data_IF_084789376852
#
_entry.id   IF_084789376852
#
_cell.length_a   1.000
_cell.length_b   1.000
_cell.length_c   1.000
_cell.angle_alpha   90.00
_cell.angle_beta   90.00
_cell.angle_gamma   90.00
#
_symmetry.space_group_name_H-M   'P 1'
#
loop_
_entity.id
_entity.type
_entity.pdbx_description
1 polymer ?
#
# COMPACT_ATOMS: atom_id res chain seq x y z
N UNK A 1 -6.08 -17.51 -7.11
CA UNK A 1 -6.09 -18.25 -5.85
C UNK A 1 -6.35 -16.72 -5.41
N UNK A 2 -7.36 -17.17 -3.97
CA UNK A 2 -8.02 -15.87 -2.96
C UNK A 2 -6.69 -15.93 -2.26
N UNK A 3 -6.80 -14.54 -1.67
CA UNK A 3 -5.39 -14.17 -0.77
C UNK A 3 -6.77 -13.47 0.41
N UNK A 4 -6.43 -14.03 1.82
CA UNK A 4 -7.36 -12.85 3.12
C UNK A 4 -6.48 -12.97 4.02
N UNK A 5 -6.50 -11.95 4.38
CA UNK A 5 -6.32 -11.19 5.88
C UNK A 5 -7.60 -10.85 6.46
N UNK A 6 -7.94 -11.56 7.18
CA UNK A 6 -9.10 -11.18 8.18
C UNK A 6 -8.95 -10.43 9.40
N UNK A 7 -7.22 -9.96 9.50
CA UNK A 7 -7.34 -9.45 10.49
C UNK A 7 -5.90 -8.73 9.95
N UNK A 8 -5.50 -8.01 9.35
CA UNK A 8 -4.24 -7.46 9.02
C UNK A 8 -3.91 -6.03 9.94
N UNK A 9 -2.81 -6.27 10.33
CA UNK A 9 -2.61 -5.08 11.71
C UNK A 9 -2.97 -5.89 13.08
N UNK A 10 -2.60 -6.85 12.65
CA UNK A 10 -3.21 -7.96 14.37
C UNK A 10 -2.36 -7.17 15.78
N UNK A 11 -1.34 -7.21 15.62
CA UNK A 11 -0.68 -5.97 16.78
C UNK A 11 -1.45 -4.96 17.23
N UNK A 12 -1.86 -4.36 16.18
CA UNK A 12 -2.19 -2.64 16.41
C UNK A 12 -4.09 -3.03 17.43
N UNK A 13 -4.79 -4.15 16.73
CA UNK A 13 -5.90 -4.74 17.08
C UNK A 13 -5.83 -5.15 18.48
N UNK A 14 -5.03 -5.97 18.68
CA UNK A 14 -4.99 -6.44 20.00
C UNK A 14 -4.71 -5.40 21.56
N UNK A 15 -3.69 -4.58 20.74
CA UNK A 15 -3.28 -2.95 21.63
C UNK A 15 -5.20 -2.06 21.82
N UNK A 16 -5.91 -2.37 21.12
CA UNK A 16 -7.07 -1.99 20.74
C UNK A 16 -6.92 0.01 20.28
N UNK A 17 -6.01 -0.48 19.33
CA UNK A 17 -5.63 0.10 18.25
C UNK A 17 -6.79 0.31 17.13
N UNK A 18 -6.91 1.49 16.56
CA UNK A 18 -7.55 1.43 15.03
C UNK A 18 -7.15 1.10 14.42
N UNK A 19 -5.63 1.09 13.76
CA UNK A 19 -5.13 0.84 12.41
C UNK A 19 -4.85 -0.76 12.38
N UNK A 20 -6.25 -1.04 11.77
CA UNK A 20 -6.69 -2.97 11.40
C UNK A 20 -7.46 -2.24 10.36
N UNK A 21 -7.67 -3.28 9.49
CA UNK A 21 -7.93 -3.72 8.51
C UNK A 21 -8.78 -5.22 7.74
N UNK A 22 -9.26 -5.84 7.23
CA UNK A 22 -9.91 -7.12 6.60
C UNK A 22 -9.54 -6.63 5.28
N UNK A 23 -8.38 -7.59 4.32
CA UNK A 23 -7.86 -7.66 2.95
C UNK A 23 -8.29 -8.93 2.14
N UNK A 24 -8.99 -8.62 1.26
CA UNK A 24 -9.64 -9.98 0.56
C UNK A 24 -8.77 -9.47 -1.10
N UNK A 25 -8.28 -9.95 -1.84
CA UNK A 25 -7.72 -10.42 -3.00
C UNK A 25 -7.91 -11.70 -4.42
N UNK A 26 -8.28 -11.81 -5.10
CA UNK A 26 -8.31 -12.40 -6.15
C UNK A 26 -7.09 -12.35 -7.26
N UNK A 27 -5.87 -13.24 -7.16
CA UNK A 27 -4.79 -13.29 -7.78
C UNK A 27 -4.70 -14.53 -9.17
N UNK A 28 -4.46 -13.80 -10.67
CA UNK A 28 -4.61 -14.72 -11.19
C UNK A 28 -3.09 -14.30 -12.08
N UNK A 29 -2.57 -15.27 -12.39
CA UNK A 29 -1.22 -15.17 -13.01
C UNK A 29 -0.02 -14.04 -12.39
N UNK A 30 -0.44 -14.53 -11.58
CA UNK A 30 0.54 -13.56 -10.75
C UNK A 30 0.35 -12.30 -10.49
N UNK A 31 -1.15 -11.62 -10.95
CA UNK A 31 -1.35 -10.18 -10.43
C UNK A 31 -2.42 -9.99 -9.43
N UNK A 32 -3.04 -9.41 -8.98
CA UNK A 32 -4.07 -9.31 -8.43
C UNK A 32 -5.13 -8.36 -9.56
N UNK A 33 -6.17 -9.32 -9.83
CA UNK A 33 -7.69 -8.49 -10.83
C UNK A 33 -8.45 -8.37 -10.00
N UNK A 34 -8.43 -8.41 -8.64
CA UNK A 34 -9.68 -7.70 -7.80
C UNK A 34 -8.94 -7.75 -6.49
N UNK A 35 -9.60 -6.36 -5.68
CA UNK A 35 -8.44 -5.70 -4.29
C UNK A 35 -9.70 -5.55 -3.25
N UNK A 36 -9.85 -5.61 -2.01
CA UNK A 36 -11.20 -5.14 -1.26
C UNK A 36 -10.19 -5.61 0.44
N UNK A 37 -10.55 -3.69 0.76
CA UNK A 37 -9.85 -3.40 2.06
C UNK A 37 -10.88 -2.67 2.90
N UNK A 38 -11.39 -3.52 3.66
CA UNK A 38 -12.49 -2.14 4.87
C UNK A 38 -11.68 -2.40 5.85
N UNK A 39 -12.18 -1.40 6.51
CA UNK A 39 -11.34 -0.78 7.72
C UNK A 39 -12.75 -0.22 8.36
N UNK A 40 -12.82 -1.23 9.93
CA UNK A 40 -14.09 -1.39 10.86
C UNK A 40 -13.73 0.15 11.58
N UNK A 41 -13.15 0.34 11.93
CA UNK A 41 -13.08 1.42 12.56
C UNK A 41 -13.38 3.18 11.70
N UNK A 42 -13.31 2.92 11.09
CA UNK A 42 -13.90 4.05 10.03
C UNK A 42 -15.04 3.68 9.26
N UNK A 43 -15.81 2.31 9.12
CA UNK A 43 -16.66 1.69 8.64
C UNK A 43 -16.60 2.25 6.81
N UNK A 44 -15.33 2.12 6.36
CA UNK A 44 -14.62 2.89 5.18
C UNK A 44 -14.40 1.54 4.41
N UNK A 45 -15.14 1.17 3.05
CA UNK A 45 -14.65 0.14 2.69
C UNK A 45 -14.53 0.49 0.89
N UNK A 46 -13.05 -0.44 0.63
CA UNK A 46 -12.17 -0.29 -0.34
C UNK A 46 -11.72 -1.21 -1.37
N UNK A 47 -12.06 -1.30 -2.67
CA UNK A 47 -12.41 -2.07 -3.86
C UNK A 47 -12.07 -1.64 -5.18
N UNK A 48 -11.23 -2.33 -6.13
CA UNK A 48 -10.84 -2.32 -7.20
C UNK A 48 -11.23 -3.80 -8.07
N UNK A 49 -11.15 -3.99 -8.95
CA UNK A 49 -10.88 -4.38 -10.25
C UNK A 49 -10.32 -4.04 -11.25
N UNK A 50 -9.56 -4.70 -12.06
CA UNK A 50 -8.77 -4.93 -13.14
C UNK A 50 -9.49 -3.92 -14.71
N UNK A 51 -9.14 -2.77 -14.65
CA UNK A 51 -9.79 -2.34 -16.03
C UNK A 51 -11.07 -1.71 -15.31
N UNK A 52 -11.50 -1.43 -13.76
CA UNK A 52 -12.75 -1.11 -13.44
C UNK A 52 -12.86 0.07 -12.97
N UNK A 53 -11.60 0.41 -12.33
CA UNK A 53 -11.25 1.90 -11.20
C UNK A 53 -11.34 1.02 -10.02
N UNK A 54 -10.75 2.25 -8.87
CA UNK A 54 -10.85 1.75 -7.76
C UNK A 54 -12.10 2.96 -7.00
N UNK A 55 -12.86 2.21 -6.31
CA UNK A 55 -13.93 2.75 -5.25
C UNK A 55 -13.83 3.01 -3.79
N UNK A 56 -14.64 3.96 -3.29
CA UNK A 56 -14.75 3.63 -1.52
C UNK A 56 -16.04 4.12 -1.48
N UNK A 57 -16.78 3.14 -0.71
CA UNK A 57 -18.06 3.58 0.14
C UNK A 57 -17.73 3.75 1.55
N UNK A 58 -18.33 4.41 1.98
CA UNK A 58 -17.97 5.41 3.63
C UNK A 58 -19.73 4.81 4.37
N UNK A 59 -19.62 4.82 5.48
CA UNK A 59 -20.96 4.61 5.70
C UNK A 59 -22.35 5.68 5.23
N UNK A 60 -23.61 5.21 4.62
CA UNK A 60 -24.72 5.84 3.91
C UNK A 60 -24.31 6.77 2.75
N UNK A 61 -23.26 6.38 2.09
CA UNK A 61 -22.56 6.83 1.18
C UNK A 61 -22.84 5.78 -0.24
N UNK A 62 -22.84 6.52 -1.02
CA UNK A 62 -23.16 5.81 -2.70
C UNK A 62 -21.06 5.84 -3.18
N UNK A 63 -21.18 4.50 -3.74
CA UNK A 63 -19.72 4.25 -4.03
C UNK A 63 -19.24 5.28 -4.96
N UNK A 64 -18.10 6.22 -4.57
CA UNK A 64 -17.43 7.04 -5.32
C UNK A 64 -16.21 6.63 -6.09
N UNK A 65 -15.30 6.75 -6.78
CA UNK A 65 -14.54 6.70 -7.80
C UNK A 65 -12.88 7.46 -6.66
N UNK A 66 -12.25 6.69 -6.39
CA UNK A 66 -10.96 6.94 -6.43
C UNK A 66 -10.16 7.94 -7.70
N UNK A 67 -9.86 8.83 -7.03
CA UNK A 67 -8.99 8.76 -8.47
C UNK A 67 -7.28 9.50 -7.57
N UNK A 68 -6.20 9.75 -7.91
CA UNK A 68 -4.74 10.04 -7.67
C UNK A 68 -4.88 11.69 -7.97
N UNK A 69 -5.70 12.64 -8.49
CA UNK A 69 -5.10 13.56 -9.15
C UNK A 69 -5.38 15.01 -7.69
N UNK A 70 -5.94 14.73 -6.52
CA UNK A 70 -5.62 15.13 -5.28
C UNK A 70 -4.55 15.22 -4.88
N UNK A 71 -3.08 15.93 -5.90
CA UNK A 71 -1.84 15.59 -3.85
C UNK A 71 -2.05 16.53 -3.48
N UNK A 72 -2.94 16.86 -2.51
CA UNK A 72 -2.93 17.46 -1.47
C UNK A 72 -1.73 17.70 -0.50
N UNK A 73 -1.86 16.36 0.04
CA UNK A 73 -0.92 16.08 0.87
C UNK A 73 0.41 15.17 0.70
N UNK A 74 2.02 16.08 1.06
CA UNK A 74 2.96 15.23 0.81
C UNK A 74 3.60 14.40 2.09
N UNK A 75 2.18 13.44 2.33
CA UNK A 75 2.44 12.41 3.29
C UNK A 75 3.51 11.53 2.82
N UNK A 76 4.36 10.42 3.61
CA UNK A 76 4.73 9.27 3.32
C UNK A 76 4.43 8.41 4.17
N UNK A 77 3.94 7.36 3.51
CA UNK A 77 3.55 6.50 4.78
C UNK A 77 4.43 4.89 4.67
N UNK A 78 4.54 4.57 6.02
CA UNK A 78 5.73 4.06 6.34
C UNK A 78 5.10 3.11 7.68
N UNK A 79 6.04 1.69 7.82
CA UNK A 79 5.39 0.77 9.03
C UNK A 79 5.91 1.40 10.01
N UNK A 80 5.11 0.92 11.11
CA UNK A 80 5.45 1.16 12.54
C UNK A 80 6.72 0.70 12.75
N UNK A 81 7.37 -0.58 12.23
CA UNK A 81 8.59 -1.03 12.22
C UNK A 81 9.66 -0.63 11.00
N UNK A 82 10.60 0.30 10.83
CA UNK A 82 11.03 1.02 10.15
C UNK A 82 12.56 1.13 10.67
N UNK A 83 13.62 0.94 9.56
CA UNK A 83 15.05 1.07 9.92
C UNK A 83 15.26 2.30 9.72
N UNK A 84 15.55 3.08 11.43
CA UNK A 84 16.05 4.25 11.10
C UNK A 84 17.04 4.63 10.02
N UNK A 85 17.80 3.76 9.16
CA UNK A 85 18.34 4.68 7.99
C UNK A 85 17.78 5.05 6.70
N UNK A 86 16.36 3.88 6.86
CA UNK A 86 15.52 4.67 5.42
C UNK A 86 14.73 5.36 6.18
N UNK A 87 14.52 5.65 7.02
CA UNK A 87 14.08 6.88 7.29
C UNK A 87 15.10 8.38 7.38
N UNK A 88 15.83 8.57 7.62
CA UNK A 88 16.91 8.74 7.09
C UNK A 88 16.96 9.18 5.72
N UNK A 89 17.21 8.29 4.84
CA UNK A 89 16.85 8.58 3.25
C UNK A 89 15.38 9.50 2.95
N UNK A 90 14.41 8.81 3.69
CA UNK A 90 13.31 9.24 3.26
C UNK A 90 13.37 10.80 3.67
N UNK A 91 14.03 11.45 4.86
CA UNK A 91 13.68 12.82 5.30
C UNK A 91 15.03 13.59 4.46
N UNK A 92 15.97 12.55 3.80
CA UNK A 92 16.81 13.44 3.20
C UNK A 92 16.46 14.07 2.14
N UNK A 93 15.39 13.15 1.53
CA UNK A 93 15.12 13.07 -0.40
C UNK A 93 13.74 13.95 -0.35
N UNK A 94 12.40 13.67 0.55
CA UNK A 94 12.07 14.33 0.67
C UNK A 94 11.27 15.49 2.10
N UNK A 95 11.97 16.56 1.46
CA UNK A 95 12.31 17.36 2.94
C UNK A 95 10.99 18.16 3.50
N UNK A 96 9.91 18.45 2.49
CA UNK A 96 8.94 19.13 2.98
C UNK A 96 7.48 18.28 2.91
N UNK A 97 8.10 16.49 3.39
CA UNK A 97 7.26 15.53 3.33
C UNK A 97 6.82 15.11 4.64
N UNK A 98 5.89 14.45 5.54
CA UNK A 98 5.56 14.11 6.90
C UNK A 98 5.93 12.63 6.60
N UNK A 99 6.49 11.87 7.46
CA UNK A 99 6.16 10.32 7.99
C UNK A 99 4.93 10.21 8.75
N UNK A 100 4.66 9.17 8.17
CA UNK A 100 3.18 8.98 9.01
C UNK A 100 3.13 7.63 8.99
N UNK A 101 3.63 7.39 10.36
CA UNK A 101 3.53 5.97 10.70
C UNK A 101 2.78 4.81 10.92
N UNK A 102 1.97 4.00 10.20
CA UNK A 102 1.10 3.20 10.32
C UNK A 102 0.95 2.14 9.91
N UNK A 103 0.65 1.09 10.73
CA UNK A 103 0.60 -0.27 10.55
C UNK A 103 -0.87 -0.56 9.40
N UNK A 104 -0.56 -2.12 9.40
CA UNK A 104 -1.45 -2.70 7.96
C UNK A 104 -1.91 -2.18 6.27
N UNK A 105 -2.34 -2.26 5.70
CA UNK A 105 -2.53 -2.24 4.88
C UNK A 105 -3.43 -1.13 4.10
N UNK A 106 -4.36 -0.40 5.50
CA UNK A 106 -4.76 1.21 5.43
C UNK A 106 -3.93 2.08 4.76
N UNK A 107 -2.42 1.97 4.82
CA UNK A 107 -1.30 2.65 4.47
C UNK A 107 -1.45 3.02 2.80
N UNK A 108 -1.84 1.91 2.21
CA UNK A 108 -1.67 1.70 0.73
C UNK A 108 -3.34 2.54 -0.01
N UNK A 109 -4.43 2.34 0.88
CA UNK A 109 -5.78 3.20 0.31
C UNK A 109 -5.41 4.69 1.07
N UNK A 110 -4.47 4.66 2.33
CA UNK A 110 -3.93 6.29 1.96
C UNK A 110 -3.58 6.83 0.84
N UNK A 111 -2.42 6.09 0.69
CA UNK A 111 -1.57 6.73 -0.99
C UNK A 111 -2.57 6.83 -2.32
N UNK A 112 -3.08 5.58 -2.12
CA UNK A 112 -4.46 5.75 -3.28
C UNK A 112 -5.44 6.77 -3.43
N UNK A 113 -6.10 7.17 -2.24
CA UNK A 113 -7.02 8.53 -1.82
C UNK A 113 -5.66 10.04 -2.25
N UNK A 114 -4.35 9.90 -2.97
CA UNK A 114 -3.87 10.81 -3.02
C UNK A 114 -3.48 11.37 -1.96
N UNK A 115 -3.54 11.34 -0.59
CA UNK A 115 -3.18 11.77 1.51
C UNK A 115 -1.57 11.53 1.00
N UNK A 116 -1.20 10.60 0.07
CA UNK A 116 0.30 10.40 0.49
C UNK A 116 0.82 10.26 -1.09
N UNK A 117 2.09 10.14 -1.36
CA UNK A 117 2.91 10.17 -2.63
C UNK A 117 3.75 8.35 -2.68
N UNK A 118 4.41 7.98 -1.30
CA UNK A 118 5.22 7.21 -1.52
C UNK A 118 5.16 6.33 -0.05
N UNK A 119 5.03 4.96 -0.59
CA UNK A 119 5.12 3.94 0.88
C UNK A 119 6.41 2.54 0.31
N UNK A 120 6.95 2.52 1.27
CA UNK A 120 8.64 1.57 1.06
C UNK A 120 8.11 0.40 2.38
N UNK A 121 8.77 -0.98 1.76
CA UNK A 121 8.80 -1.66 2.96
C UNK A 121 9.83 -2.30 2.34
N UNK A 122 10.67 -2.74 3.38
CA UNK A 122 12.19 -3.56 2.86
C UNK A 122 12.27 -4.76 3.56
N UNK A 123 11.65 -5.33 4.65
CA UNK A 123 11.23 -5.80 5.78
C UNK A 123 10.41 -7.18 5.04
N UNK A 124 10.50 -8.22 5.61
CA UNK A 124 9.29 -9.27 4.54
C UNK A 124 7.68 -8.76 5.38
N UNK A 125 6.50 -9.24 4.63
CA UNK A 125 5.32 -9.40 4.61
C UNK A 125 4.83 -10.44 3.71
N UNK A 126 3.59 -10.45 4.02
CA UNK A 126 3.13 -11.49 2.95
C UNK A 126 1.71 -11.37 2.06
N UNK A 127 1.85 -12.28 1.30
CA UNK A 127 1.03 -11.95 -0.14
C UNK A 127 -0.56 -11.28 0.16
N UNK A 128 -1.12 -11.91 1.28
CA UNK A 128 -2.40 -11.48 2.24
C UNK A 128 -1.94 -9.96 2.49
N UNK A 129 -1.09 -9.40 2.85
CA UNK A 129 -0.95 -7.95 3.33
C UNK A 129 -0.51 -6.99 2.26
N UNK A 130 -0.66 -7.14 0.97
CA UNK A 130 -0.47 -6.38 -0.17
C UNK A 130 -1.07 -6.43 -1.28
N UNK A 131 -1.63 -7.84 -1.64
CA UNK A 131 -2.20 -8.05 -2.98
C UNK A 131 -3.61 -6.94 -3.47
N UNK A 132 -4.39 -6.90 -2.22
CA UNK A 132 -5.79 -5.85 -2.04
C UNK A 132 -5.39 -4.08 -2.74
N UNK A 133 -4.18 -4.33 -1.44
CA UNK A 133 -3.67 -2.91 -1.55
C UNK A 133 -2.84 -3.13 -2.70
N UNK A 134 -2.12 -3.53 -3.37
CA UNK A 134 -1.58 -3.34 -4.79
C UNK A 134 -3.00 -3.00 -5.84
N UNK A 135 -3.71 -4.40 -6.15
CA UNK A 135 -4.98 -3.77 -7.11
C UNK A 135 -5.30 -2.24 -6.63
N UNK A 136 -6.04 -1.70 -5.75
CA UNK A 136 -6.52 -0.62 -5.37
C UNK A 136 -5.50 0.26 -5.77
N UNK A 137 -3.92 0.61 -5.52
CA UNK A 137 -3.26 1.32 -5.85
C UNK A 137 -3.15 1.75 -7.57
N UNK A 138 -3.28 0.18 -8.30
CA UNK A 138 -2.89 0.35 -9.81
C UNK A 138 -4.22 0.64 -10.62
N UNK A 139 -5.47 0.42 -9.90
CA UNK A 139 -6.36 0.77 -10.69
C UNK A 139 -6.90 2.31 -9.86
N UNK A 140 -6.12 2.91 -9.51
CA UNK A 140 -6.19 4.30 -9.16
C UNK A 140 -4.75 5.08 -9.85
N UNK A 141 -3.95 4.74 -10.83
CA UNK A 141 -2.59 5.12 -11.92
C UNK A 141 -1.61 4.75 -11.01
N UNK A 142 -1.41 4.54 -9.57
CA UNK A 142 -0.43 4.36 -9.15
C UNK A 142 0.76 3.29 -9.01
N UNK A 143 1.54 3.05 -8.77
CA UNK A 143 2.58 1.85 -8.85
C UNK A 143 3.13 1.54 -8.03
N UNK A 144 3.21 0.03 -8.09
CA UNK A 144 3.59 -1.31 -6.70
C UNK A 144 4.86 -1.85 -7.19
N UNK A 145 5.52 -1.68 -7.06
CA UNK A 145 6.45 -2.17 -7.24
C UNK A 145 8.38 -2.86 -6.56
N UNK A 146 8.26 -4.03 -7.00
CA UNK A 146 9.56 -5.25 -6.73
C UNK A 146 10.99 -4.10 -6.67
N UNK A 147 11.71 -5.04 -5.75
CA UNK A 147 13.31 -4.12 -5.78
C UNK A 147 14.20 -4.05 -7.36
N UNK A 148 13.15 -4.54 -8.23
CA UNK A 148 13.80 -4.42 -9.33
C UNK A 148 13.15 -3.29 -10.26
N UNK A 149 11.97 -2.99 -9.97
CA UNK A 149 11.20 -1.47 -10.26
C UNK A 149 10.10 -1.97 -11.03
N UNK A 150 10.05 -3.43 -11.33
CA UNK A 150 8.52 -4.33 -12.02
C UNK A 150 7.64 -4.27 -11.61
N UNK A 151 6.24 -4.10 -11.84
CA UNK A 151 5.32 -4.48 -11.39
C UNK A 151 5.41 -5.89 -10.74
N UNK A 152 4.82 -5.44 -9.33
CA UNK A 152 4.79 -6.70 -8.17
C UNK A 152 3.87 -7.55 -8.44
N UNK A 153 5.03 -9.30 -8.38
CA UNK A 153 4.05 -10.15 -9.03
C UNK A 153 3.87 -11.03 -7.75
N UNK A 154 3.00 -12.07 -7.65
CA UNK A 154 2.77 -12.63 -6.71
C UNK A 154 2.71 -14.36 -7.36
N UNK A 155 2.77 -15.50 -5.97
CA UNK A 155 2.96 -16.26 -6.41
C UNK A 155 4.38 -17.07 -6.69
N UNK A 156 5.51 -16.58 -6.46
CA UNK A 156 6.54 -16.70 -6.86
C UNK A 156 7.59 -17.79 -6.16
N UNK A 157 7.03 -17.84 -4.63
CA UNK A 157 7.44 -19.17 -3.95
C UNK A 157 6.80 -19.33 -2.79
N UNK A 158 7.38 -20.23 -2.33
CA UNK A 158 6.54 -21.79 -1.30
C UNK A 158 6.06 -20.90 -0.82
N UNK A 159 6.43 -19.78 0.16
CA UNK A 159 5.96 -19.17 1.39
C UNK A 159 4.85 -18.54 1.77
N UNK A 160 4.11 -17.74 0.43
CA UNK A 160 3.50 -16.33 0.19
C UNK A 160 3.99 -15.12 0.91
N UNK A 161 5.79 -15.58 0.91
CA UNK A 161 6.46 -14.19 1.36
C UNK A 161 6.54 -12.85 -0.01
N UNK A 162 6.35 -11.96 0.59
CA UNK A 162 6.82 -10.75 -0.16
C UNK A 162 8.47 -10.66 0.10
N UNK A 163 9.08 -10.15 -1.34
CA UNK A 163 10.26 -9.27 -1.32
C UNK A 163 10.19 -7.95 -0.71
N UNK A 164 11.14 -6.90 -1.12
CA UNK A 164 10.85 -5.55 -0.64
C UNK A 164 10.00 -5.13 -1.97
N UNK A 165 9.09 -3.93 -1.40
CA UNK A 165 8.37 -3.32 -2.27
C UNK A 165 8.09 -1.81 -2.39
N UNK A 166 8.05 -1.26 -3.15
CA UNK A 166 7.51 0.56 -3.19
C UNK A 166 6.76 0.70 -3.80
N UNK A 167 5.69 1.43 -2.94
CA UNK A 167 4.35 2.40 -3.77
C UNK A 167 4.59 3.62 -4.09
N UNK A 168 4.09 3.99 -5.05
CA UNK A 168 4.41 5.05 -6.00
C UNK A 168 3.15 5.46 -6.20
N UNK A 169 2.39 6.85 -5.66
CA UNK A 169 1.24 7.98 -6.43
C UNK A 169 2.20 8.73 -6.87
N UNK A 170 1.58 8.84 -8.37
CA UNK A 170 1.90 9.95 -9.00
C UNK A 170 3.45 9.53 -9.96
N UNK A 171 4.30 10.16 -9.97
CA UNK A 171 5.27 10.64 -11.06
C UNK A 171 6.80 9.66 -10.64
N UNK A 172 6.82 8.57 -10.92
CA UNK A 172 7.89 7.58 -10.50
C UNK A 172 9.14 8.44 -10.91
N UNK A 173 10.02 9.02 -11.71
CA UNK A 173 10.65 10.32 -11.75
C UNK A 173 10.99 11.11 -10.43
N UNK A 174 9.79 11.48 -9.77
CA UNK A 174 10.36 12.40 -8.53
C UNK A 174 10.80 11.48 -7.15
N UNK A 175 10.31 9.96 -7.57
CA UNK A 175 10.86 8.86 -6.28
C UNK A 175 12.31 8.10 -6.46
N UNK A 176 12.73 8.01 -8.03
CA UNK A 176 13.74 7.19 -8.70
C UNK A 176 14.98 7.12 -7.54
N UNK A 177 15.60 8.05 -7.11
CA UNK A 177 16.27 8.95 -6.04
C UNK A 177 16.58 8.00 -4.40
N UNK A 178 15.15 8.22 -3.90
CA UNK A 178 14.93 7.60 -2.62
C UNK A 178 15.05 6.24 -2.77
N UNK A 179 14.28 5.55 -3.78
CA UNK A 179 14.01 4.30 -4.12
C UNK A 179 15.41 3.37 -4.40
N UNK A 180 16.76 4.19 -5.20
CA UNK A 180 18.08 3.64 -5.25
C UNK A 180 18.77 3.28 -4.10
N UNK A 181 18.41 4.66 -3.39
CA UNK A 181 19.12 4.52 -2.07
C UNK A 181 18.68 3.32 -1.05
N UNK A 182 17.33 3.74 -1.11
CA UNK A 182 16.55 2.63 -0.21
C UNK A 182 17.18 0.77 -0.30
N UNK A 183 17.59 1.03 -2.09
CA UNK A 183 17.98 -0.33 -2.41
C UNK A 183 19.34 -0.77 -1.98
N UNK A 184 19.94 0.43 -1.75
CA UNK A 184 21.43 0.15 -1.82
C UNK A 184 21.72 -0.53 -0.18
N UNK A 185 20.46 -0.72 0.96
CA UNK A 185 20.09 -1.51 1.77
C UNK A 185 20.13 -2.48 2.14
N UNK A 186 19.82 -3.30 1.25
CA UNK A 186 19.33 -4.75 1.21
C UNK A 186 20.28 -5.56 0.26
#
# INVERSE_FOLDING_TARGET
YWLVDPIDGTKNYIKGGQHFCICISYVYNGYPIFGLIYIPSSKEFYYASAGNGAYLIKEDMSPFRINNESQADSNIYVSTVIRDSVVKILNDNFKDSKLVYMSSAIKFVRVAEGKGHFSVRLGPTHEWDTAAGQCIIEECGGHFLDKNLERFAYGLGDKFLNGPFFVVNGNMENHKNSISQCLSLI
#
